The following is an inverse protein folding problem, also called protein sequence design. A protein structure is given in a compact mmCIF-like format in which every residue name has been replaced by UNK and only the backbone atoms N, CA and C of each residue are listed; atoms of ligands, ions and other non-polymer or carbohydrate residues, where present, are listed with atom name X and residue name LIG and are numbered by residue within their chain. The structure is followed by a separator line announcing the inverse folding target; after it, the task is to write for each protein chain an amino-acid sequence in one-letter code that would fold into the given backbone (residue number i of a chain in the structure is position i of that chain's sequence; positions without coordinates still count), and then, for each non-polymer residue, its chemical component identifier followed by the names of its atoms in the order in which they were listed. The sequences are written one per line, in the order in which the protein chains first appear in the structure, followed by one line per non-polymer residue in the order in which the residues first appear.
data_IF_049337963017
#
_entry.id   IF_049337963017
#
_cell.length_a   1.000
_cell.length_b   1.000
_cell.length_c   1.000
_cell.angle_alpha   90.00
_cell.angle_beta   90.00
_cell.angle_gamma   90.00
#
_symmetry.space_group_name_H-M   'P 1'
#
loop_
_entity.id
_entity.type
_entity.pdbx_description
1 polymer ?
#
# COMPACT_ATOMS: atom_id res chain seq x y z
N UNK A 1 16.59 -43.05 -19.14
CA UNK A 1 15.75 -42.33 -18.06
C UNK A 1 15.67 -40.80 -17.93
N UNK A 2 14.77 -40.31 -18.88
CA UNK A 2 14.68 -38.63 -19.14
C UNK A 2 13.88 -37.80 -18.57
N UNK A 3 14.71 -37.70 -17.11
CA UNK A 3 14.06 -36.28 -15.98
C UNK A 3 13.45 -34.86 -16.79
N UNK A 4 12.78 -34.83 -17.02
CA UNK A 4 12.39 -33.93 -17.36
C UNK A 4 12.29 -32.93 -16.60
N UNK A 5 12.95 -31.81 -16.51
CA UNK A 5 13.23 -30.95 -15.25
C UNK A 5 12.49 -29.80 -16.15
N UNK A 6 11.90 -29.87 -16.21
CA UNK A 6 10.01 -28.84 -16.08
C UNK A 6 10.94 -27.35 -15.67
N UNK A 7 11.38 -26.46 -16.50
CA UNK A 7 11.81 -24.92 -15.69
C UNK A 7 10.50 -24.30 -15.03
N UNK A 8 10.84 -23.91 -14.02
CA UNK A 8 10.30 -23.35 -13.67
C UNK A 8 10.30 -21.54 -14.22
N UNK A 9 9.21 -21.51 -15.41
CA UNK A 9 9.48 -20.14 -15.88
C UNK A 9 9.35 -19.25 -15.23
N UNK A 10 9.65 -18.06 -15.39
CA UNK A 10 9.82 -16.60 -14.58
C UNK A 10 7.74 -16.58 -14.35
N UNK A 11 7.96 -17.04 -13.38
CA UNK A 11 6.85 -16.88 -12.75
C UNK A 11 5.72 -15.44 -13.03
N UNK A 12 5.14 -15.11 -14.14
CA UNK A 12 4.58 -13.93 -13.89
C UNK A 12 4.33 -12.92 -13.11
N UNK A 13 4.85 -11.62 -13.05
CA UNK A 13 4.64 -10.94 -11.88
C UNK A 13 3.72 -10.42 -11.48
N UNK A 14 2.56 -10.97 -12.50
CA UNK A 14 1.14 -10.51 -12.27
C UNK A 14 0.43 -11.76 -11.66
N UNK A 15 0.92 -13.12 -11.42
CA UNK A 15 0.13 -13.71 -10.86
C UNK A 15 0.91 -14.03 -9.45
N UNK A 16 1.32 -13.29 -8.78
CA UNK A 16 1.50 -12.90 -7.58
C UNK A 16 0.67 -12.40 -6.88
N UNK A 17 -0.43 -12.62 -5.58
CA UNK A 17 -0.81 -11.48 -4.96
C UNK A 17 -0.25 -10.86 -4.29
N UNK A 18 -1.27 -9.62 -4.42
CA UNK A 18 -0.24 -8.58 -3.75
C UNK A 18 -0.56 -8.31 -2.42
N UNK A 19 -1.28 -9.25 -1.65
CA UNK A 19 -0.96 -9.70 -0.06
C UNK A 19 -0.73 -10.82 0.06
N UNK A 20 0.28 -11.81 0.42
CA UNK A 20 0.59 -13.11 0.66
C UNK A 20 -0.42 -13.99 0.95
N UNK A 21 -2.03 -13.72 1.54
CA UNK A 21 -2.76 -14.37 2.08
C UNK A 21 -3.96 -14.10 1.07
N UNK A 22 -3.90 -13.20 -0.16
CA UNK A 22 -5.32 -13.53 -0.33
C UNK A 22 -5.18 -14.11 -2.58
N UNK A 23 -6.15 -14.39 -2.58
CA UNK A 23 -5.86 -14.58 -3.98
C UNK A 23 -5.76 -13.80 -4.97
N UNK A 24 -5.12 -14.24 -5.82
CA UNK A 24 -4.91 -13.09 -7.61
C UNK A 24 -6.02 -12.90 -8.28
N UNK A 25 -6.92 -11.93 -8.58
CA UNK A 25 -7.99 -11.43 -9.09
C UNK A 25 -9.03 -11.38 -7.91
N UNK A 26 -8.84 -12.01 -6.71
CA UNK A 26 -10.46 -11.66 -5.88
C UNK A 26 -10.46 -10.42 -5.60
N UNK A 27 -11.65 -10.06 -5.31
CA UNK A 27 -12.01 -8.53 -5.11
C UNK A 27 -11.29 -7.58 -4.26
N UNK A 28 -10.41 -8.48 -3.44
CA UNK A 28 -9.34 -7.98 -2.52
C UNK A 28 -8.12 -6.99 -3.22
N UNK A 29 -7.73 -7.88 -3.77
CA UNK A 29 -6.47 -8.15 -4.97
C UNK A 29 -7.10 -7.28 -5.68
N UNK A 30 -7.90 -6.77 -6.52
CA UNK A 30 -7.87 -5.95 -7.60
C UNK A 30 -8.24 -4.40 -6.58
N UNK A 31 -9.00 -4.57 -5.81
CA UNK A 31 -9.04 -2.91 -5.01
C UNK A 31 -7.41 -3.04 -4.59
N UNK A 32 -6.67 -3.86 -3.90
CA UNK A 32 -5.60 -3.46 -3.32
C UNK A 32 -4.79 -3.33 -4.98
N UNK A 33 -4.35 -3.52 -5.83
CA UNK A 33 -3.98 -2.95 -6.97
C UNK A 33 -4.21 -1.89 -7.59
N UNK A 34 -5.50 -1.16 -7.63
CA UNK A 34 -6.18 -0.11 -8.06
C UNK A 34 -5.78 1.01 -6.48
N UNK A 35 -5.69 0.73 -5.82
CA UNK A 35 -5.52 1.59 -4.40
C UNK A 35 -4.01 1.82 -4.69
N UNK A 36 -2.70 0.95 -5.15
CA UNK A 36 -1.88 1.36 -5.31
C UNK A 36 -1.52 1.96 -6.39
N UNK A 37 -2.49 1.96 -7.62
CA UNK A 37 -2.17 2.77 -8.88
C UNK A 37 -2.37 4.05 -8.23
N UNK A 38 -3.69 4.50 -7.55
CA UNK A 38 -4.08 5.38 -7.37
C UNK A 38 -2.64 6.14 -6.47
N UNK A 39 -2.53 5.65 -5.91
CA UNK A 39 -0.80 5.76 -5.00
C UNK A 39 0.32 6.59 -5.77
N UNK A 40 0.56 5.41 -7.01
CA UNK A 40 1.40 5.89 -7.48
C UNK A 40 1.38 7.18 -8.47
N UNK A 41 -0.24 7.49 -8.77
CA UNK A 41 -0.52 8.75 -9.81
C UNK A 41 -0.40 10.05 -8.82
N UNK A 42 -0.49 9.77 -7.35
CA UNK A 42 -0.50 10.60 -6.44
C UNK A 42 1.08 10.77 -5.81
N UNK A 43 2.14 9.73 -6.20
CA UNK A 43 3.34 9.74 -5.77
C UNK A 43 3.56 11.01 -6.19
N UNK A 44 4.19 12.23 -5.46
CA UNK A 44 5.34 13.16 -6.31
C UNK A 44 6.73 12.64 -6.05
N UNK A 45 6.81 11.59 -5.36
CA UNK A 45 8.19 10.88 -5.50
C UNK A 45 8.65 9.83 -6.44
N UNK A 46 9.57 9.79 -6.89
CA UNK A 46 10.08 8.44 -7.97
C UNK A 46 10.17 7.82 -7.21
N UNK A 47 11.29 7.60 -5.98
CA UNK A 47 11.39 5.89 -5.36
C UNK A 47 9.64 5.50 -4.46
N UNK A 48 9.10 5.84 -4.18
CA UNK A 48 7.83 5.69 -4.01
C UNK A 48 6.78 4.82 -5.08
N UNK A 49 6.84 5.59 -6.19
CA UNK A 49 6.43 5.73 -7.64
C UNK A 49 6.91 4.08 -7.83
N UNK A 50 8.60 3.89 -8.11
CA UNK A 50 9.42 2.29 -8.43
C UNK A 50 9.17 1.71 -7.46
N UNK A 51 8.63 1.91 -5.89
CA UNK A 51 8.25 1.10 -4.94
C UNK A 51 7.19 0.37 -5.34
N UNK A 52 5.65 1.14 -5.71
CA UNK A 52 4.67 0.48 -5.96
C UNK A 52 4.54 -0.02 -6.92
N UNK A 53 5.55 0.39 -8.12
CA UNK A 53 5.06 -0.19 -9.47
C UNK A 53 5.92 -1.71 -9.27
N UNK A 54 6.95 -1.87 -8.30
CA UNK A 54 7.72 -2.90 -8.11
C UNK A 54 6.51 -4.03 -7.10
N UNK A 55 5.64 -3.83 -6.61
CA UNK A 55 4.65 -4.26 -6.00
C UNK A 55 3.69 -4.64 -6.99
N UNK A 56 3.35 -3.86 -7.70
CA UNK A 56 1.96 -3.86 -9.17
C UNK A 56 2.77 -5.10 -9.97
N UNK A 57 4.03 -4.86 -10.34
CA UNK A 57 4.40 -5.89 -11.01
C UNK A 57 4.91 -7.08 -10.18
N UNK A 58 4.43 -7.40 -8.97
CA UNK A 58 4.69 -8.82 -8.34
C UNK A 58 6.36 -9.13 -8.06
N UNK A 59 6.99 -7.83 -8.31
CA UNK A 59 8.46 -8.21 -8.09
C UNK A 59 8.61 -7.78 -6.10
N UNK A 60 7.60 -7.45 -5.10
CA UNK A 60 7.58 -7.12 -4.01
C UNK A 60 6.07 -7.28 -3.59
N UNK A 61 6.09 -7.83 -2.50
CA UNK A 61 4.99 -7.60 -2.02
C UNK A 61 4.14 -6.45 -0.89
N UNK A 62 3.45 -6.23 -0.94
CA UNK A 62 2.94 -5.30 0.27
C UNK A 62 3.37 -5.00 1.33
N UNK A 63 3.82 -6.08 2.10
CA UNK A 63 4.25 -6.04 3.22
C UNK A 63 6.18 -5.57 3.29
N UNK A 64 6.31 -5.99 1.95
CA UNK A 64 7.75 -5.17 1.51
C UNK A 64 7.95 -4.26 1.42
N UNK A 65 6.67 -3.25 0.39
CA UNK A 65 6.54 -2.14 1.00
C UNK A 65 6.76 -1.13 1.98
N UNK A 66 5.48 -1.70 2.81
CA UNK A 66 5.76 -1.18 3.97
C UNK A 66 6.71 -1.91 5.19
N UNK A 67 7.61 -2.26 5.01
CA UNK A 67 8.57 -3.12 5.53
C UNK A 67 10.09 -1.80 5.22
N UNK A 68 10.08 -1.55 4.06
CA UNK A 68 11.02 -0.52 3.39
C UNK A 68 11.34 0.69 4.77
N UNK A 69 12.77 0.76 4.63
CA UNK A 69 13.17 1.88 5.73
C UNK A 69 12.84 3.20 5.62
N UNK A 70 12.65 3.77 3.82
CA UNK A 70 11.86 4.79 3.93
C UNK A 70 10.74 5.13 3.85
N UNK A 71 9.87 4.43 3.27
CA UNK A 71 8.58 4.26 3.37
C UNK A 71 8.16 4.10 4.83
N UNK A 72 8.88 3.64 5.87
CA UNK A 72 8.77 3.46 7.25
C UNK A 72 8.99 4.96 7.69
N UNK A 73 10.19 5.64 7.21
CA UNK A 73 10.55 7.21 7.93
C UNK A 73 9.72 7.89 7.22
N UNK A 74 8.61 8.22 6.34
CA UNK A 74 7.79 8.67 6.01
C UNK A 74 6.67 8.63 6.50
N UNK A 75 6.45 7.62 6.92
CA UNK A 75 4.89 7.54 7.39
C UNK A 75 5.37 7.67 8.96
N UNK A 76 6.24 7.80 9.29
CA UNK A 76 6.71 8.62 10.89
C UNK A 76 6.96 9.77 10.42
N UNK A 77 7.16 10.36 9.43
CA UNK A 77 7.26 11.98 9.80
C UNK A 77 5.32 12.43 9.57
N UNK A 78 4.93 11.95 8.35
CA UNK A 78 3.61 11.88 8.20
C UNK A 78 2.86 11.86 9.31
N UNK A 79 3.13 10.69 10.10
CA UNK A 79 2.48 10.53 11.73
C UNK A 79 2.55 11.87 12.21
N UNK A 80 4.00 12.29 12.37
CA UNK A 80 4.50 13.18 13.17
C UNK A 80 3.63 14.08 12.91
N UNK A 81 3.76 14.97 11.94
CA UNK A 81 2.73 15.64 11.24
C UNK A 81 1.59 16.02 11.39
N UNK A 82 1.21 15.23 11.64
CA UNK A 82 -0.65 14.84 11.86
C UNK A 82 -0.76 15.36 12.89
N UNK A 83 0.09 14.39 14.46
CA UNK A 83 0.16 14.49 15.45
C UNK A 83 0.54 15.66 15.44
N UNK A 84 1.21 17.12 15.28
CA UNK A 84 1.99 18.35 15.51
C UNK A 84 0.15 19.23 14.89
N UNK A 85 -0.34 18.71 13.37
CA UNK A 85 -1.35 19.49 12.97
C UNK A 85 -2.59 19.27 14.42
N UNK A 86 -3.06 18.36 14.45
CA UNK A 86 -3.73 17.55 15.88
C UNK A 86 -3.50 18.35 17.27
N UNK A 87 -2.27 18.76 17.27
CA UNK A 87 -1.77 19.65 19.00
C UNK A 87 -1.93 20.93 18.73
N UNK A 88 -2.13 21.60 17.82
CA UNK A 88 -2.50 23.07 17.22
C UNK A 88 -3.44 23.41 16.77
N UNK A 89 -3.93 22.32 16.54
CA UNK A 89 -6.06 22.53 16.09
C UNK A 89 -7.02 23.11 17.79
N UNK A 90 -7.50 23.76 17.53
CA UNK A 90 -8.84 24.18 18.90
C UNK A 90 -9.99 22.59 18.89
N UNK A 91 -10.18 23.08 19.98
CA UNK A 91 -11.03 21.78 20.29
C UNK A 91 -11.97 21.81 19.36
N UNK A 92 -12.89 22.90 18.79
CA UNK A 92 -13.82 23.13 18.10
C UNK A 92 -13.08 22.09 16.35
N UNK A 93 -12.24 22.58 16.14
CA UNK A 93 -11.58 22.44 15.00
C UNK A 93 -11.35 20.53 14.66
N UNK A 94 -11.13 19.85 16.46
CA UNK A 94 -10.74 18.85 16.85
C UNK A 94 -11.97 17.62 16.62
N UNK A 95 -13.10 18.32 16.85
CA UNK A 95 -14.71 18.46 16.85
C UNK A 95 -15.32 17.90 15.48
N UNK A 96 -14.97 18.44 14.24
CA UNK A 96 -14.52 18.34 13.49
C UNK A 96 -14.05 17.83 12.23
N UNK A 97 -12.86 17.44 13.05
CA UNK A 97 -11.99 16.71 11.95
C UNK A 97 -12.57 15.07 12.82
N UNK A 98 -12.94 14.79 14.01
CA UNK A 98 -13.89 13.96 14.45
C UNK A 98 -14.92 13.24 13.80
N UNK A 99 -15.48 14.23 13.51
CA UNK A 99 -16.74 14.31 12.42
C UNK A 99 -16.71 13.68 11.07
N UNK A 100 -15.44 14.18 10.73
CA UNK A 100 -15.32 13.95 9.45
C UNK A 100 -14.40 12.00 9.61
N UNK A 101 -14.18 12.10 10.35
CA UNK A 101 -12.89 10.70 10.66
C UNK A 101 -13.97 9.69 11.40
N UNK A 102 -14.91 9.69 11.52
CA UNK A 102 -16.09 8.95 11.98
C UNK A 102 -15.98 7.75 10.62
N UNK A 103 -15.46 6.71 10.81
CA UNK A 103 -15.93 5.50 10.20
C UNK A 103 -17.44 5.67 10.05
N UNK A 104 -18.00 5.44 8.75
CA UNK A 104 -19.37 5.03 8.41
C UNK A 104 -19.05 3.74 9.37
N UNK A 105 -19.18 3.42 10.38
CA UNK A 105 -20.24 2.04 11.02
C UNK A 105 -21.06 3.08 11.70
N UNK A 106 -22.18 1.99 11.39
CA UNK A 106 -23.81 2.23 11.83
C UNK A 106 -24.43 3.51 10.59
N UNK A 107 -24.81 2.75 9.95
CA UNK A 107 -26.10 2.93 9.15
C UNK A 107 -26.30 1.71 8.20
#
# INVERSE_FOLDING_TARGET
MTQDSRGSGPRDAEDQPIFGSFAVGSEQDRKAREALRQLRESAQDDSMRRSVESVLNGRATIQQLFDSPEIKARMTALNERVQDEVRQMTPEQRAEMMKRFRPAEER
#
